data_IF_160059535326
#
_entry.id   IF_160059535326
#
_cell.length_a   1.000
_cell.length_b   1.000
_cell.length_c   1.000
_cell.angle_alpha   90.00
_cell.angle_beta   90.00
_cell.angle_gamma   90.00
#
_symmetry.space_group_name_H-M   'P 1'
#
loop_
_entity.id
_entity.type
_entity.pdbx_description
1 polymer ?
#
# COMPACT_ATOMS: atom_id res chain seq x y z
N UNK A 1 -6.68 2.79 -15.92
CA UNK A 1 -5.78 3.27 -16.47
C UNK A 1 -5.48 2.80 -17.67
N UNK A 2 -4.41 3.59 -18.51
CA UNK A 2 -3.47 2.94 -18.94
C UNK A 2 -2.49 2.36 -18.67
N UNK A 3 -2.36 1.30 -18.89
CA UNK A 3 -1.25 0.03 -18.44
C UNK A 3 -0.06 0.66 -17.84
N UNK A 4 0.22 0.20 -16.54
CA UNK A 4 1.19 0.55 -15.74
C UNK A 4 1.94 -0.85 -16.23
N UNK A 5 2.41 -0.83 -17.23
CA UNK A 5 3.27 -1.86 -18.43
C UNK A 5 4.33 -1.26 -17.56
N UNK A 6 5.32 -2.13 -17.02
CA UNK A 6 6.95 -1.71 -16.40
C UNK A 6 7.64 -0.93 -18.01
N UNK A 7 8.71 -0.78 -17.72
CA UNK A 7 9.81 -0.11 -18.39
C UNK A 7 9.49 1.65 -18.33
N UNK A 8 8.57 2.37 -17.63
CA UNK A 8 8.63 3.73 -17.26
C UNK A 8 9.82 4.13 -16.10
N UNK A 9 11.22 4.21 -16.69
CA UNK A 9 12.39 4.72 -16.47
C UNK A 9 12.26 6.35 -15.37
N UNK A 10 11.54 6.68 -15.52
CA UNK A 10 10.90 8.38 -15.71
C UNK A 10 9.42 8.53 -15.02
N UNK A 11 8.89 6.95 -14.12
CA UNK A 11 7.56 6.66 -13.18
C UNK A 11 7.79 7.39 -12.40
N UNK A 12 6.57 7.77 -11.43
CA UNK A 12 6.54 8.64 -9.70
C UNK A 12 7.39 7.87 -8.70
N UNK A 13 6.98 6.65 -8.74
CA UNK A 13 7.32 5.46 -8.05
C UNK A 13 9.27 5.48 -8.58
N UNK A 14 9.74 5.30 -9.34
CA UNK A 14 10.93 5.25 -9.95
C UNK A 14 11.31 6.64 -9.58
N UNK A 15 10.96 8.00 -9.75
CA UNK A 15 11.01 8.46 -9.37
C UNK A 15 11.41 9.35 -8.02
N UNK A 16 10.61 8.50 -7.11
CA UNK A 16 10.51 8.70 -5.55
C UNK A 16 12.17 7.81 -4.90
N UNK A 17 12.08 7.13 -5.87
CA UNK A 17 13.25 5.70 -5.57
C UNK A 17 14.40 6.45 -5.75
N UNK A 18 14.62 7.22 -6.98
CA UNK A 18 15.67 8.06 -7.44
C UNK A 18 16.26 9.34 -6.50
N UNK A 19 14.88 9.96 -6.28
CA UNK A 19 14.97 10.90 -4.93
C UNK A 19 15.82 10.43 -3.93
N UNK A 20 15.29 9.11 -3.38
CA UNK A 20 15.67 8.89 -1.81
C UNK A 20 17.22 8.69 -1.99
N UNK A 21 17.92 7.83 -3.29
CA UNK A 21 19.01 7.24 -3.94
C UNK A 21 20.21 8.86 -3.53
N UNK A 22 19.40 10.21 -4.27
CA UNK A 22 20.20 11.31 -4.43
C UNK A 22 20.23 11.75 -3.35
N UNK A 23 19.51 11.74 -2.32
CA UNK A 23 19.74 12.34 -0.41
C UNK A 23 20.46 11.31 0.18
N UNK A 24 20.11 9.88 -0.64
CA UNK A 24 21.28 9.52 0.39
C UNK A 24 23.23 9.35 -0.21
N UNK A 25 23.02 9.67 -1.24
CA UNK A 25 24.44 10.00 -1.80
C UNK A 25 24.88 11.34 -1.08
N UNK A 26 23.81 12.23 -1.26
CA UNK A 26 23.87 13.49 -0.57
C UNK A 26 24.82 13.33 0.95
N UNK A 27 23.55 12.62 2.09
CA UNK A 27 23.94 12.16 3.08
C UNK A 27 25.41 11.15 3.42
N UNK A 28 25.85 10.96 2.06
CA UNK A 28 27.25 9.93 2.20
C UNK A 28 27.36 8.74 2.29
N UNK A 29 25.90 7.95 1.76
CA UNK A 29 25.85 6.23 1.72
C UNK A 29 26.64 6.23 0.17
N UNK A 30 27.30 5.00 0.57
CA UNK A 30 27.95 4.42 -1.05
C UNK A 30 27.32 4.00 -2.03
N UNK A 31 27.42 4.35 -2.90
CA UNK A 31 26.31 3.40 -3.89
C UNK A 31 25.06 2.89 -3.72
N UNK A 32 24.11 3.57 -3.23
CA UNK A 32 22.66 3.30 -2.79
C UNK A 32 21.87 3.03 -3.72
N UNK A 33 20.82 2.03 -3.22
CA UNK A 33 19.76 1.64 -3.97
C UNK A 33 18.37 1.72 -3.43
N UNK A 34 17.96 2.06 -3.61
CA UNK A 34 16.10 2.37 -2.86
C UNK A 34 15.57 1.43 -3.26
N UNK A 35 14.80 0.73 -2.29
CA UNK A 35 13.40 -0.12 -2.59
C UNK A 35 12.54 -0.16 -1.82
N UNK A 36 11.27 -0.18 -1.85
CA UNK A 36 10.10 -0.38 -1.40
C UNK A 36 9.78 -1.52 -0.06
N UNK A 37 9.45 -1.09 0.91
CA UNK A 37 9.22 -2.11 2.00
C UNK A 37 8.04 -2.63 1.23
N UNK A 38 7.77 -4.36 1.80
CA UNK A 38 6.56 -4.71 1.21
C UNK A 38 5.36 -4.44 2.00
N UNK A 39 5.38 -3.86 3.55
CA UNK A 39 4.16 -3.65 4.51
C UNK A 39 3.59 -1.97 4.25
N UNK A 40 2.45 -2.24 3.09
CA UNK A 40 2.07 -1.17 2.72
C UNK A 40 0.50 -1.05 3.77
N UNK A 41 0.50 0.50 3.79
CA UNK A 41 -0.32 1.13 4.32
C UNK A 41 -0.67 1.89 3.18
N UNK A 42 -1.69 2.77 3.43
CA UNK A 42 -2.21 3.75 2.45
C UNK A 42 -1.50 5.25 2.19
N UNK A 43 -1.18 5.54 3.40
CA UNK A 43 -0.49 6.74 3.83
C UNK A 43 1.01 6.71 4.19
N UNK A 44 1.37 5.29 4.45
CA UNK A 44 2.75 5.46 4.76
C UNK A 44 3.19 4.28 3.60
N UNK A 45 4.53 4.78 2.93
CA UNK A 45 5.11 4.12 2.26
C UNK A 45 6.16 4.21 3.32
N UNK A 46 7.04 2.76 2.67
CA UNK A 46 8.65 2.76 3.43
C UNK A 46 9.68 2.53 2.36
N UNK A 47 10.60 3.01 2.69
CA UNK A 47 11.84 3.02 1.84
C UNK A 47 13.08 2.05 2.90
N UNK A 48 13.77 1.22 1.81
CA UNK A 48 14.65 0.66 2.40
C UNK A 48 15.95 1.09 1.35
N UNK A 49 16.50 1.36 2.01
CA UNK A 49 18.39 1.72 1.18
C UNK A 49 19.11 0.83 1.50
N UNK A 50 19.45 0.06 0.10
CA UNK A 50 20.67 -1.06 0.30
C UNK A 50 22.19 0.22 0.05
N UNK A 51 23.72 -0.61 0.51
CA UNK A 51 24.36 0.28 0.28
C UNK A 51 25.78 -0.40 0.41
N UNK A 52 26.72 -0.27 0.09
CA UNK A 52 27.78 -0.44 0.31
C UNK A 52 28.99 -0.04 1.81
N UNK A 53 28.17 1.25 1.87
CA UNK A 53 29.06 1.83 3.08
C UNK A 53 28.24 3.15 3.38
N UNK A 54 29.01 3.26 4.30
CA UNK A 54 28.84 5.33 4.48
C UNK A 54 30.34 5.85 4.84
N UNK A 55 30.40 7.29 4.04
CA UNK A 55 31.76 8.26 4.05
C UNK A 55 33.36 6.94 3.57
N UNK A 56 32.70 5.96 2.83
CA UNK A 56 33.71 5.17 2.13
C UNK A 56 34.21 3.70 3.13
N UNK A 57 33.23 3.60 4.60
CA UNK A 57 33.45 2.91 5.22
C UNK A 57 32.15 1.59 5.22
N UNK A 58 32.45 0.52 5.41
CA UNK A 58 31.69 -0.72 5.36
C UNK A 58 31.35 -0.41 6.75
N UNK A 59 29.17 -0.45 6.80
CA UNK A 59 28.46 -0.01 8.08
C UNK A 59 29.22 -1.25 9.57
N UNK A 60 29.53 -2.31 9.12
CA UNK A 60 30.05 -3.06 10.01
C UNK A 60 31.26 -2.70 11.08
N UNK A 61 32.31 -2.05 10.77
CA UNK A 61 33.22 -0.91 10.97
C UNK A 61 33.06 0.14 11.57
N UNK A 62 31.40 0.83 11.53
CA UNK A 62 31.12 1.86 12.15
C UNK A 62 30.77 1.81 13.38
N UNK A 63 30.36 2.62 14.63
CA UNK A 63 29.76 2.53 15.83
C UNK A 63 28.20 2.92 15.40
N UNK A 64 27.34 1.93 16.53
CA UNK A 64 25.84 2.06 16.31
C UNK A 64 25.61 3.56 16.38
N UNK A 65 26.25 4.39 16.40
CA UNK A 65 25.97 5.80 17.11
C UNK A 65 26.06 6.67 15.92
N UNK A 66 27.10 5.58 15.21
CA UNK A 66 27.50 6.93 13.69
C UNK A 66 26.69 6.26 12.69
N UNK A 67 26.10 5.61 12.56
CA UNK A 67 25.33 4.61 11.90
C UNK A 67 23.49 5.77 11.95
N UNK A 68 23.18 5.16 13.64
CA UNK A 68 22.19 5.85 13.83
C UNK A 68 22.33 7.44 13.46
N UNK A 69 23.00 8.11 13.64
CA UNK A 69 22.92 9.69 13.58
C UNK A 69 23.03 9.56 11.60
N UNK A 70 23.92 9.01 10.84
CA UNK A 70 23.60 8.79 9.22
C UNK A 70 22.21 9.02 8.97
N UNK A 71 21.30 8.26 9.55
CA UNK A 71 20.21 7.27 9.21
C UNK A 71 19.20 8.78 9.92
N UNK A 72 19.38 9.28 10.73
CA UNK A 72 18.68 10.82 11.14
C UNK A 72 19.11 11.73 10.22
N UNK A 73 20.12 11.85 9.71
CA UNK A 73 20.57 13.25 9.09
C UNK A 73 19.86 12.57 7.76
N UNK A 74 19.79 11.05 7.49
CA UNK A 74 18.86 11.28 5.98
C UNK A 74 17.37 11.21 5.93
N UNK A 75 16.92 10.97 7.16
CA UNK A 75 15.44 11.01 7.08
C UNK A 75 15.00 12.88 7.76
N UNK A 76 15.87 13.71 7.73
CA UNK A 76 16.05 14.67 8.24
C UNK A 76 16.20 15.54 6.88
N UNK A 77 16.60 14.89 5.92
CA UNK A 77 16.78 15.53 4.34
C UNK A 77 16.31 15.13 3.67
N UNK A 78 15.44 13.95 3.72
CA UNK A 78 14.06 13.45 3.29
C UNK A 78 12.94 14.55 3.77
N UNK A 79 13.11 14.59 4.55
CA UNK A 79 11.72 15.58 5.27
C UNK A 79 12.20 16.85 4.82
N UNK A 80 13.01 17.04 4.94
CA UNK A 80 13.10 18.42 3.88
C UNK A 80 12.75 19.06 3.06
N UNK A 81 13.20 17.81 2.11
CA UNK A 81 12.40 18.16 0.40
C UNK A 81 10.94 17.68 0.06
N UNK A 82 10.54 16.33 1.12
CA UNK A 82 9.33 16.01 0.48
C UNK A 82 8.30 16.03 1.66
N UNK A 83 7.14 17.33 1.16
CA UNK A 83 6.39 17.73 1.84
C UNK A 83 5.16 17.90 1.24
N UNK A 84 5.13 16.52 0.50
CA UNK A 84 3.23 15.85 -0.22
C UNK A 84 2.49 15.23 0.68
N UNK A 85 1.53 14.84 0.16
CA UNK A 85 -0.07 14.46 1.02
C UNK A 85 0.72 13.10 1.53
N UNK A 86 1.77 11.86 0.91
CA UNK A 86 1.88 10.86 1.37
C UNK A 86 2.94 10.58 2.74
N UNK A 87 2.99 9.77 3.48
CA UNK A 87 4.19 9.87 4.60
C UNK A 87 5.29 8.89 4.07
N UNK A 88 5.60 9.27 3.59
CA UNK A 88 6.89 8.94 2.86
C UNK A 88 7.88 8.59 3.97
N UNK A 89 8.70 7.40 4.29
CA UNK A 89 9.29 7.19 5.50
C UNK A 89 10.88 6.65 5.22
N UNK A 90 11.74 6.32 5.70
CA UNK A 90 12.72 5.45 5.26
C UNK A 90 12.65 4.74 6.73
N UNK A 91 13.04 3.34 6.42
CA UNK A 91 12.60 2.08 7.14
C UNK A 91 13.82 1.44 7.70
N UNK A 92 14.66 0.53 6.90
CA UNK A 92 15.51 -0.09 7.06
C UNK A 92 16.76 0.39 6.09
N UNK A 93 18.35 -0.09 6.56
CA UNK A 93 19.07 0.46 5.93
C UNK A 93 19.94 -1.19 5.83
N UNK A 94 19.86 -1.65 4.39
CA UNK A 94 20.85 -2.83 3.94
C UNK A 94 22.60 -2.50 3.74
N UNK A 95 23.21 -3.29 4.29
CA UNK A 95 24.14 -3.63 3.81
C UNK A 95 25.24 -4.57 4.12
N UNK A 96 25.63 -5.57 2.98
CA UNK A 96 26.70 -6.76 3.62
C UNK A 96 26.20 -7.43 3.91
N UNK A 97 24.56 -7.87 3.86
CA UNK A 97 23.77 -8.68 4.53
C UNK A 97 23.22 -8.88 5.97
N UNK A 98 23.44 -7.53 6.01
CA UNK A 98 22.53 -6.77 7.69
C UNK A 98 22.18 -5.76 7.19
N UNK A 99 20.66 -5.81 7.78
CA UNK A 99 19.59 -5.07 8.33
C UNK A 99 19.80 -4.41 9.51
N UNK A 100 19.92 -2.86 9.13
CA UNK A 100 20.25 -2.05 10.26
C UNK A 100 18.75 -0.74 10.52
N UNK A 101 18.13 -1.32 11.23
CA UNK A 101 17.11 -0.89 11.59
C UNK A 101 17.06 0.85 12.89
N UNK A 102 16.91 1.78 12.75
CA UNK A 102 16.75 2.43 13.90
C UNK A 102 15.38 3.09 14.11
N UNK A 103 15.10 2.73 15.54
CA UNK A 103 14.19 3.23 16.06
C UNK A 103 14.31 3.80 17.75
N UNK A 104 14.08 4.81 18.01
CA UNK A 104 13.78 6.06 18.54
C UNK A 104 15.18 6.19 19.62
N UNK A 105 16.50 6.32 18.58
CA UNK A 105 17.57 6.72 18.59
C UNK A 105 18.64 5.20 18.43
N UNK A 106 17.99 3.92 19.01
CA UNK A 106 18.66 2.47 19.00
C UNK A 106 18.23 1.65 17.87
N UNK A 107 19.73 1.09 17.53
CA UNK A 107 19.84 0.32 16.58
C UNK A 107 19.86 -1.02 16.83
N UNK A 108 18.49 -1.43 16.10
CA UNK A 108 18.96 -2.75 16.18
C UNK A 108 19.40 -3.65 14.37
N UNK A 109 20.64 -4.52 14.81
CA UNK A 109 20.98 -5.49 13.26
C UNK A 109 20.34 -6.57 13.51
N UNK A 110 20.15 -6.92 12.52
CA UNK A 110 19.93 -8.34 12.21
C UNK A 110 20.57 -9.03 10.66
N UNK A 111 20.79 -10.23 10.55
CA UNK A 111 21.08 -10.58 9.53
C UNK A 111 20.14 -11.24 8.34
N UNK A 112 19.91 -11.37 6.78
CA UNK A 112 18.97 -11.66 6.09
C UNK A 112 18.12 -12.36 6.80
N UNK A 113 18.40 -13.59 7.03
CA UNK A 113 18.16 -14.77 7.33
C UNK A 113 17.50 -14.47 8.68
N UNK A 114 17.41 -13.71 9.67
CA UNK A 114 17.05 -13.17 11.12
C UNK A 114 15.24 -12.25 10.58
N UNK A 115 15.57 -11.19 9.30
CA UNK A 115 15.00 -10.63 8.93
C UNK A 115 13.90 -11.43 8.22
N UNK A 116 14.31 -12.16 7.36
CA UNK A 116 13.54 -13.43 6.69
C UNK A 116 12.36 -14.09 7.78
N UNK A 117 12.67 -14.38 8.46
CA UNK A 117 12.15 -15.18 9.47
C UNK A 117 11.17 -14.30 10.05
N UNK A 118 11.86 -13.17 10.63
CA UNK A 118 10.82 -12.48 11.55
C UNK A 118 9.74 -11.57 10.58
N UNK A 119 9.51 -11.34 9.08
CA UNK A 119 8.74 -11.51 7.76
C UNK A 119 7.76 -12.41 8.28
N UNK A 120 8.14 -13.82 7.83
CA UNK A 120 7.17 -15.29 8.32
C UNK A 120 6.57 -15.15 9.17
N UNK A 121 6.94 -14.74 10.25
CA UNK A 121 6.53 -15.04 11.71
C UNK A 121 5.33 -13.69 11.74
N UNK A 122 5.71 -12.45 11.24
CA UNK A 122 4.81 -11.87 11.69
C UNK A 122 3.89 -11.79 10.53
N UNK A 123 3.60 -12.41 9.33
CA UNK A 123 2.45 -12.64 8.48
C UNK A 123 1.99 -13.65 8.81
N UNK A 124 2.57 -14.67 9.38
CA UNK A 124 1.90 -15.83 10.59
C UNK A 124 0.91 -15.60 11.29
N UNK A 125 1.29 -14.46 12.34
CA UNK A 125 0.36 -13.77 13.26
C UNK A 125 -1.07 -13.15 12.68
N UNK A 126 -0.54 -12.05 11.79
CA UNK A 126 -1.36 -11.15 11.03
C UNK A 126 -2.95 -12.14 10.69
N UNK A 127 -1.85 -13.48 9.67
CA UNK A 127 -3.11 -14.18 9.38
C UNK A 127 -3.73 -14.91 10.51
N UNK A 128 -3.36 -15.42 12.13
CA UNK A 128 -3.90 -16.22 12.94
C UNK A 128 -5.16 -14.74 13.46
N UNK A 129 -4.39 -13.85 13.45
CA UNK A 129 -5.30 -12.65 14.32
C UNK A 129 -6.00 -12.20 13.46
N UNK A 130 -6.28 -12.25 11.60
CA UNK A 130 -7.42 -12.16 11.12
C UNK A 130 -8.34 -13.42 11.29
N UNK A 131 -7.67 -14.82 10.97
CA UNK A 131 -8.58 -15.53 10.90
C UNK A 131 -9.74 -16.07 12.49
N UNK A 132 -8.99 -15.43 13.37
CA UNK A 132 -9.98 -15.45 15.04
C UNK A 132 -10.82 -14.03 14.96
N UNK A 133 -10.01 -13.24 14.49
CA UNK A 133 -11.54 -12.37 13.93
C UNK A 133 -12.54 -12.38 13.38
N UNK A 134 -12.75 -13.13 12.16
CA UNK A 134 -13.82 -13.66 11.72
C UNK A 134 -14.33 -14.36 12.37
N UNK A 135 -14.34 -15.51 13.24
CA UNK A 135 -14.91 -16.57 13.96
C UNK A 135 -16.03 -15.88 15.28
N UNK A 136 -15.85 -14.66 15.68
CA UNK A 136 -16.57 -13.50 16.35
C UNK A 136 -18.13 -13.41 15.62
N UNK A 137 -18.47 -13.26 14.06
CA UNK A 137 -19.05 -12.87 13.52
C UNK A 137 -20.14 -13.80 12.87
N UNK A 138 -20.86 -14.57 13.77
CA UNK A 138 -21.84 -15.55 12.80
C UNK A 138 -23.12 -16.18 13.89
N UNK A 139 -23.63 -14.88 13.00
CA UNK A 139 -25.17 -14.75 13.23
C UNK A 139 -25.95 -13.77 12.75
N UNK A 140 -26.48 -13.73 11.89
CA UNK A 140 -28.01 -14.49 11.59
C UNK A 140 -28.13 -14.97 10.10
N UNK A 141 -29.06 -15.99 9.49
CA UNK A 141 -29.89 -17.08 8.56
C UNK A 141 -29.69 -15.98 7.11
N UNK A 142 -29.12 -17.07 6.31
CA UNK A 142 -29.42 -17.55 4.73
C UNK A 142 -30.91 -17.32 4.68
N UNK A 143 -31.59 -16.74 3.58
CA UNK A 143 -32.51 -16.46 2.84
C UNK A 143 -32.35 -16.98 1.31
N UNK A 144 -32.83 -17.81 0.42
CA UNK A 144 -32.42 -18.14 0.06
C UNK A 144 -34.16 -17.75 -1.54
N UNK A 145 -33.58 -17.87 -3.10
CA UNK A 145 -34.21 -17.11 -3.96
C UNK A 145 -34.01 -18.21 -4.95
N UNK A 146 -35.25 -18.62 -5.91
CA UNK A 146 -34.70 -19.21 -7.20
C UNK A 146 -35.67 -18.79 -8.09
N UNK A 147 -35.49 -19.30 -9.61
CA UNK A 147 -35.94 -19.09 -10.75
C UNK A 147 -35.08 -17.60 -11.88
N UNK A 148 -35.19 -17.26 -13.08
CA UNK A 148 -35.07 -18.66 -13.64
C UNK A 148 -35.63 -18.12 -15.34
N UNK A 149 -34.62 -18.99 -16.15
CA UNK A 149 -34.79 -18.40 -17.78
C UNK A 149 -33.33 -17.52 -18.25
N UNK A 150 -32.38 -18.17 -18.84
CA UNK A 150 -32.82 -19.08 -20.25
C UNK A 150 -32.55 -18.28 -21.43
N UNK A 151 -31.88 -18.67 -22.56
CA UNK A 151 -31.97 -18.00 -23.97
C UNK A 151 -30.44 -17.62 -23.79
N UNK A 152 -29.39 -18.01 -23.88
CA UNK A 152 -28.68 -19.04 -25.26
C UNK A 152 -28.34 -18.02 -26.84
N UNK A 153 -27.00 -18.53 -27.59
CA UNK A 153 -26.45 -19.50 -26.96
C UNK A 153 -25.14 -18.91 -28.64
N UNK A 154 -23.91 -19.42 -28.16
CA UNK A 154 -22.97 -19.44 -27.02
C UNK A 154 -21.21 -20.01 -27.62
N UNK A 155 -20.39 -20.06 -27.40
CA UNK A 155 -19.15 -20.69 -27.12
C UNK A 155 -18.16 -20.95 -26.49
N UNK A 156 -18.27 -21.82 -25.67
CA UNK A 156 -17.69 -22.28 -24.54
C UNK A 156 -16.24 -22.67 -24.39
N UNK A 157 -15.03 -22.42 -24.28
CA UNK A 157 -13.91 -23.64 -23.74
C UNK A 157 -13.03 -23.56 -22.51
N UNK A 158 -13.87 -24.53 -21.67
CA UNK A 158 -13.16 -25.19 -20.92
C UNK A 158 -11.96 -24.91 -19.71
N UNK A 159 -12.45 -24.46 -18.68
CA UNK A 159 -11.67 -24.04 -17.65
C UNK A 159 -12.23 -24.50 -16.29
N UNK A 160 -13.25 -25.43 -16.19
CA UNK A 160 -14.34 -25.88 -14.93
C UNK A 160 -13.58 -26.15 -13.43
N UNK A 161 -12.60 -25.51 -13.28
CA UNK A 161 -12.46 -25.28 -11.66
C UNK A 161 -11.67 -24.32 -10.99
N UNK A 162 -10.75 -23.72 -11.94
CA UNK A 162 -10.34 -22.78 -11.07
C UNK A 162 -10.56 -21.23 -11.23
N UNK A 163 -11.53 -21.25 -11.96
CA UNK A 163 -12.68 -20.25 -11.84
C UNK A 163 -13.39 -19.42 -10.90
N UNK A 164 -12.78 -20.17 -9.44
CA UNK A 164 -13.86 -19.96 -7.86
C UNK A 164 -13.00 -19.01 -7.60
N UNK A 165 -11.49 -20.21 -7.47
CA UNK A 165 -10.66 -19.10 -5.87
C UNK A 165 -10.26 -17.72 -6.00
N UNK A 166 -9.48 -17.70 -7.14
CA UNK A 166 -8.83 -16.74 -7.60
C UNK A 166 -9.67 -15.13 -7.29
N UNK A 167 -10.77 -15.49 -8.10
CA UNK A 167 -11.92 -14.65 -7.95
C UNK A 167 -12.78 -14.20 -6.97
N UNK A 168 -12.85 -15.52 -6.09
CA UNK A 168 -13.53 -15.12 -4.43
C UNK A 168 -12.08 -14.52 -3.89
N UNK A 169 -11.03 -15.02 -3.54
CA UNK A 169 -9.65 -14.09 -3.31
C UNK A 169 -9.69 -12.57 -3.86
N UNK A 170 -10.01 -12.02 -4.91
CA UNK A 170 -10.04 -10.72 -5.48
C UNK A 170 -11.36 -9.94 -4.74
N UNK A 171 -12.01 -10.68 -4.22
CA UNK A 171 -13.74 -10.36 -3.81
C UNK A 171 -13.36 -9.53 -2.53
N UNK A 172 -12.61 -10.85 -2.12
CA UNK A 172 -12.22 -10.64 -0.56
C UNK A 172 -11.24 -9.60 0.01
N UNK A 173 -10.15 -9.73 -1.33
CA UNK A 173 -9.31 -8.49 -1.06
C UNK A 173 -10.26 -7.20 -1.38
N UNK A 174 -10.70 -7.36 -2.06
CA UNK A 174 -11.55 -5.82 -2.58
C UNK A 174 -12.17 -5.48 -1.50
N UNK A 175 -13.16 -6.04 -0.60
CA UNK A 175 -13.65 -5.66 0.34
C UNK A 175 -13.21 -5.55 1.50
N UNK A 176 -12.10 -6.38 1.76
CA UNK A 176 -10.72 -5.75 2.52
C UNK A 176 -10.18 -4.31 2.65
N UNK A 177 -10.08 -3.91 1.27
CA UNK A 177 -9.69 -2.35 0.81
C UNK A 177 -10.83 -1.99 1.07
N UNK A 178 -11.73 -1.81 0.44
CA UNK A 178 -12.83 -0.87 0.92
C UNK A 178 -13.29 -0.85 2.28
N UNK A 179 -13.50 -1.31 2.64
CA UNK A 179 -13.93 -1.49 4.60
C UNK A 179 -12.62 -0.86 5.32
N UNK A 180 -11.47 -1.14 5.39
CA UNK A 180 -10.25 -1.14 6.45
C UNK A 180 -9.40 0.03 5.73
N UNK A 181 -9.16 0.55 4.61
CA UNK A 181 -8.81 1.52 3.97
C UNK A 181 -9.38 2.76 2.84
N UNK A 182 -10.87 2.64 3.49
CA UNK A 182 -11.78 3.39 2.78
C UNK A 182 -11.68 3.85 1.30
N UNK A 183 -11.23 2.97 0.41
CA UNK A 183 -11.18 3.40 -0.79
C UNK A 183 -11.77 3.47 -1.89
N UNK A 184 -11.51 4.29 -2.99
CA UNK A 184 -12.79 4.52 -4.00
C UNK A 184 -12.87 3.31 -4.62
N UNK A 185 -13.96 2.99 -5.61
CA UNK A 185 -14.20 1.73 -6.47
C UNK A 185 -13.37 1.76 -7.70
N UNK A 186 -12.64 2.84 -7.85
CA UNK A 186 -11.41 2.51 -8.63
C UNK A 186 -10.23 2.55 -8.46
N UNK A 187 -9.89 2.69 -7.10
CA UNK A 187 -8.42 2.53 -6.07
C UNK A 187 -8.49 0.92 -5.80
N UNK A 188 -10.07 0.62 -5.55
CA UNK A 188 -9.59 -0.78 -4.89
C UNK A 188 -9.32 -1.76 -6.75
N UNK A 189 -10.02 -1.30 -7.72
CA UNK A 189 -9.65 -2.32 -9.05
C UNK A 189 -8.39 -1.84 -8.92
N UNK A 190 -7.67 -0.95 -9.29
CA UNK A 190 -6.27 -0.71 -9.40
C UNK A 190 -5.23 -0.97 -8.27
N UNK A 191 -5.97 -1.10 -6.70
CA UNK A 191 -4.99 -2.45 -6.04
C UNK A 191 -4.87 -3.73 -6.03
N UNK A 192 -6.15 -4.25 -6.94
CA UNK A 192 -5.88 -5.90 -7.29
C UNK A 192 -5.46 -5.89 -8.44
N UNK A 193 -5.18 -5.49 -9.28
CA UNK A 193 -4.77 -5.23 -10.60
C UNK A 193 -3.44 -5.42 -9.85
N UNK A 194 -3.16 -4.38 -9.53
CA UNK A 194 -1.39 -3.73 -9.33
C UNK A 194 -0.54 -5.12 -9.19
N UNK A 195 0.55 -5.10 -9.71
CA UNK A 195 2.07 -6.15 -9.98
C UNK A 195 2.71 -5.78 -8.17
N UNK A 196 2.50 -4.90 -7.38
CA UNK A 196 2.58 -4.46 -6.13
C UNK A 196 2.03 -3.93 -5.53
N UNK A 197 0.77 -4.57 -5.56
CA UNK A 197 -0.62 -5.18 -4.67
C UNK A 197 -0.89 -6.70 -4.83
N UNK A 198 -1.61 -6.60 -5.14
CA UNK A 198 -2.29 -8.35 -5.26
C UNK A 198 -2.00 -8.81 -6.48
N UNK A 199 -1.80 -8.23 -7.66
CA UNK A 199 -1.58 -8.83 -9.09
C UNK A 199 -2.63 -9.76 -9.56
N UNK A 200 -3.91 -9.83 -9.29
CA UNK A 200 -4.75 -10.40 -9.80
C UNK A 200 -5.11 -10.53 -11.15
N UNK A 201 -5.34 -10.83 -11.97
CA UNK A 201 -5.66 -10.71 -13.44
C UNK A 201 -6.94 -9.87 -13.71
N UNK A 202 -7.03 -9.20 -14.99
CA UNK A 202 -8.28 -7.78 -14.99
C UNK A 202 -9.68 -8.40 -15.03
N UNK A 203 -9.81 -9.58 -15.42
CA UNK A 203 -11.46 -10.37 -15.08
C UNK A 203 -11.27 -10.85 -13.39
N UNK A 204 -10.86 -11.11 -12.73
CA UNK A 204 -11.02 -11.56 -11.32
C UNK A 204 -11.02 -10.27 -10.67
N UNK A 205 -10.13 -8.93 -10.80
CA UNK A 205 -10.27 -8.16 -10.44
C UNK A 205 -12.07 -6.96 -10.55
N UNK A 206 -12.53 -7.03 -12.13
CA UNK A 206 -13.23 -7.02 -12.34
C UNK A 206 -14.72 -7.67 -11.77
N UNK A 207 -14.11 -9.07 -11.90
CA UNK A 207 -15.26 -9.43 -10.95
C UNK A 207 -16.15 -9.39 -9.50
N UNK A 208 -14.80 -8.72 -9.10
CA UNK A 208 -14.63 -8.63 -7.25
C UNK A 208 -15.00 -7.45 -7.50
N UNK A 209 -15.23 -6.13 -8.22
CA UNK A 209 -15.61 -4.77 -8.21
C UNK A 209 -17.34 -4.74 -8.55
N UNK A 210 -17.24 -5.77 -9.47
CA UNK A 210 -19.09 -5.94 -10.11
C UNK A 210 -19.43 -6.74 -8.54
N UNK A 211 -19.26 -7.54 -8.30
CA UNK A 211 -19.90 -8.65 -6.87
C UNK A 211 -19.77 -7.84 -5.62
N UNK A 212 -19.25 -6.47 -5.43
CA UNK A 212 -18.80 -5.63 -4.17
C UNK A 212 -20.41 -4.89 -3.88
N UNK A 213 -21.44 -5.19 -4.24
CA UNK A 213 -23.05 -4.52 -4.24
C UNK A 213 -23.24 -4.04 -3.04
N UNK A 214 -22.51 -4.43 -1.72
CA UNK A 214 -22.88 -4.11 -0.22
C UNK A 214 -22.08 -2.86 0.04
N UNK A 215 -21.38 -2.71 -0.62
CA UNK A 215 -20.08 -1.11 -0.47
C UNK A 215 -20.60 0.29 -0.87
N UNK A 216 -20.57 0.60 0.59
CA UNK A 216 -20.94 2.40 0.64
C UNK A 216 -19.99 3.28 -0.07
N UNK A 217 -20.12 3.43 -0.95
CA UNK A 217 -18.72 4.71 -1.19
C UNK A 217 -18.56 5.70 -1.06
N UNK A 218 -19.95 6.12 -0.72
CA UNK A 218 -20.06 7.33 -0.34
C UNK A 218 -19.55 7.59 1.32
N UNK A 219 -20.08 6.91 2.11
CA UNK A 219 -19.43 6.80 3.23
C UNK A 219 -17.92 6.46 3.21
N UNK A 220 -17.31 5.74 2.24
CA UNK A 220 -15.91 5.75 1.78
C UNK A 220 -15.30 7.38 1.70
N UNK A 221 -15.87 7.76 0.81
CA UNK A 221 -15.20 8.94 0.74
C UNK A 221 -15.71 9.84 1.61
N UNK A 222 -16.62 10.18 2.63
CA UNK A 222 -17.22 10.79 3.91
C UNK A 222 -15.30 10.55 4.67
N UNK A 223 -15.18 8.84 4.75
CA UNK A 223 -13.90 8.89 5.78
C UNK A 223 -12.86 9.25 5.59
N UNK A 224 -12.46 9.15 4.22
CA UNK A 224 -11.58 9.86 4.05
C UNK A 224 -11.33 11.33 3.44
N UNK A 225 -12.64 12.17 4.09
CA UNK A 225 -12.90 13.40 3.94
C UNK A 225 -12.74 13.60 5.73
N UNK A 226 -12.37 12.96 6.32
CA UNK A 226 -12.39 13.11 7.80
C UNK A 226 -10.92 13.30 8.35
N UNK A 227 -10.82 11.80 7.44
CA UNK A 227 -8.64 11.76 7.58
C UNK A 227 -8.17 13.07 6.84
N UNK A 228 -8.80 13.84 5.93
CA UNK A 228 -7.76 14.85 5.71
C UNK A 228 -7.53 16.07 6.55
N UNK A 229 -9.16 16.14 6.59
CA UNK A 229 -9.68 17.41 7.21
C UNK A 229 -9.30 17.62 8.59
N UNK A 230 -9.19 16.42 9.61
CA UNK A 230 -9.18 16.35 10.63
C UNK A 230 -7.88 16.47 11.49
N UNK A 231 -7.09 15.18 10.94
CA UNK A 231 -6.11 14.42 10.87
C UNK A 231 -4.89 15.23 10.29
N UNK A 232 -5.38 15.83 9.13
CA UNK A 232 -3.59 16.61 8.21
C UNK A 232 -4.15 17.96 7.78
N UNK A 233 -5.32 18.42 8.79
CA UNK A 233 -5.88 20.09 8.68
C UNK A 233 -5.72 20.37 7.37
N UNK A 234 -6.33 20.38 6.31
CA UNK A 234 -6.76 20.49 4.78
C UNK A 234 -7.86 21.10 5.02
N UNK A 235 -8.12 22.26 3.66
CA UNK A 235 -8.87 23.01 3.96
C UNK A 235 -10.03 21.85 3.07
N UNK A 236 -11.41 22.21 3.02
CA UNK A 236 -12.50 21.82 2.69
C UNK A 236 -12.13 21.34 1.01
N UNK A 237 -11.31 22.24 0.35
CA UNK A 237 -11.44 22.49 -1.34
C UNK A 237 -10.49 21.65 -1.32
N UNK A 238 -9.17 21.72 -0.76
CA UNK A 238 -7.55 21.09 -0.86
C UNK A 238 -8.55 19.37 -0.49
N UNK A 239 -9.25 19.39 0.56
CA UNK A 239 -9.67 17.71 0.64
C UNK A 239 -10.75 17.06 -0.32
N UNK A 240 -11.89 18.00 -1.33
CA UNK A 240 -12.33 17.70 -2.62
C UNK A 240 -11.30 17.36 -3.37
N UNK A 241 -9.94 18.31 -3.93
CA UNK A 241 -9.30 18.30 -4.94
C UNK A 241 -8.86 16.31 -4.63
N UNK A 242 -8.34 16.51 -3.59
CA UNK A 242 -7.58 15.45 -3.16
C UNK A 242 -8.52 13.69 -2.81
N UNK A 243 -9.94 14.21 -3.05
CA UNK A 243 -10.50 12.90 -3.23
C UNK A 243 -10.47 12.29 -4.71
N UNK A 244 -10.62 13.66 -5.01
CA UNK A 244 -11.02 12.96 -6.79
C UNK A 244 -10.27 13.23 -7.46
N UNK A 245 -8.58 13.80 -7.15
CA UNK A 245 -7.57 13.37 -8.30
C UNK A 245 -6.85 12.37 -8.51
N UNK A 246 -6.63 12.15 -9.75
CA UNK A 246 -6.44 10.76 -10.42
C UNK A 246 -4.61 10.53 -9.98
N UNK A 247 -4.09 11.20 -9.39
CA UNK A 247 -2.80 10.97 -7.96
C UNK A 247 -3.29 10.61 -6.39
N UNK A 248 -4.61 10.96 -6.44
CA UNK A 248 -5.37 10.77 -4.66
C UNK A 248 -5.77 9.89 -4.75
N UNK A 249 -7.35 9.62 -4.29
CA UNK A 249 -8.48 8.74 -4.00
C UNK A 249 -9.32 8.24 -5.16
N UNK A 250 -9.36 9.01 -6.27
CA UNK A 250 -9.97 9.09 -7.21
C UNK A 250 -11.44 8.61 -7.47
N UNK A 251 -11.64 9.38 -6.05
CA UNK A 251 -13.37 9.04 -6.44
C UNK A 251 -14.19 10.17 -7.20
N UNK A 252 -15.54 9.52 -7.86
CA UNK A 252 -16.24 10.34 -8.56
C UNK A 252 -16.46 11.73 -7.99
N UNK A 253 -16.66 12.66 -8.49
CA UNK A 253 -17.41 14.38 -8.40
C UNK A 253 -18.03 14.29 -7.27
N UNK A 254 -18.98 13.47 -7.67
CA UNK A 254 -20.42 13.22 -6.60
C UNK A 254 -20.15 12.40 -5.03
N UNK A 255 -19.40 11.41 -5.10
CA UNK A 255 -18.70 10.75 -3.94
C UNK A 255 -18.11 11.89 -2.81
N UNK A 256 -17.08 12.57 -3.93
CA UNK A 256 -16.46 13.78 -3.29
C UNK A 256 -17.63 14.92 -2.93
N UNK A 257 -17.94 15.52 -3.46
CA UNK A 257 -19.04 16.58 -3.05
C UNK A 257 -19.87 16.24 -1.88
N UNK A 258 -20.66 14.96 -1.77
CA UNK A 258 -21.08 14.35 -1.05
C UNK A 258 -20.40 13.88 0.29
N UNK A 259 -18.91 14.10 0.63
CA UNK A 259 -18.26 13.77 1.62
C UNK A 259 -17.92 15.12 2.25
N UNK A 260 -17.76 16.21 1.19
CA UNK A 260 -17.29 17.16 1.72
C UNK A 260 -18.72 18.58 2.32
N UNK A 261 -19.67 17.94 1.47
CA UNK A 261 -21.39 18.24 2.37
C UNK A 261 -21.65 17.46 3.64
N UNK A 262 -21.34 16.70 4.03
CA UNK A 262 -21.49 15.84 5.33
C UNK A 262 -20.42 16.54 6.12
N UNK A 263 -19.62 17.22 5.96
CA UNK A 263 -18.34 17.65 6.81
C UNK A 263 -18.54 18.24 7.83
N UNK A 264 -18.64 18.00 9.24
CA UNK A 264 -19.03 18.63 10.23
C UNK A 264 -17.97 19.56 10.87
#
# INVERSE_FOLDING_TARGET
>A
MTEFSGNDENGLESTILTVAEEIAKSCGFNSPKASWDEIYTLYKFKINIDCSGINGKNLTSLSKSEIAKKYDELVAEYKSIYKGIFVLTFNEIHSSGKWYSVKDGSLLVRSDSERAKAKQEAEQQAKQKEASASSTSNGTKKAEWTTGGSGSSSTKKSAGKSLNQEYQNALTKGLSYARNLHMSKKGVYDQLTSSYGEGFPADAAQYAIDNMTGVDWNANALEKAKQYYYNMSMSKSAVYDQLTSEYGEQFTASQAQYAIDHLN
#
